data_IF_005083071751
#
_entry.id   IF_005083071751
#
_cell.length_a   1.000
_cell.length_b   1.000
_cell.length_c   1.000
_cell.angle_alpha   90.00
_cell.angle_beta   90.00
_cell.angle_gamma   90.00
#
_symmetry.space_group_name_H-M   'P 1'
#
loop_
_entity.id
_entity.type
_entity.pdbx_description
1 polymer ?
#
# COMPACT_ATOMS: atom_id res chain seq x y z
N UNK A 1 -0.31 -29.27 6.02
CA UNK A 1 0.66 -27.87 5.90
C UNK A 1 0.30 -27.10 4.99
N UNK A 2 -0.20 -26.26 5.66
CA UNK A 2 -0.90 -25.03 4.36
C UNK A 2 0.30 -24.13 3.58
N UNK A 3 0.67 -24.66 2.85
CA UNK A 3 2.22 -23.98 1.94
C UNK A 3 2.16 -22.18 2.32
N UNK A 4 2.61 -21.80 3.27
CA UNK A 4 2.61 -19.71 2.58
C UNK A 4 3.43 -19.93 1.60
N UNK A 5 2.89 -19.64 0.39
CA UNK A 5 3.44 -19.49 -0.64
C UNK A 5 3.87 -17.52 0.20
N UNK A 6 5.32 -17.24 -0.16
CA UNK A 6 5.47 -16.28 0.07
C UNK A 6 5.39 -15.40 -1.25
N UNK A 7 4.31 -14.47 -0.82
CA UNK A 7 4.16 -13.37 -1.86
C UNK A 7 5.28 -12.55 -2.16
N UNK A 8 5.67 -12.36 -3.41
CA UNK A 8 6.48 -11.58 -3.46
C UNK A 8 6.36 -10.24 -4.05
N UNK A 9 7.17 -9.18 -4.16
CA UNK A 9 7.03 -7.86 -4.44
C UNK A 9 6.39 -7.45 -5.86
N UNK A 10 7.52 -8.60 -6.66
CA UNK A 10 6.82 -7.94 -7.93
C UNK A 10 5.66 -8.80 -8.97
N UNK A 11 5.30 -9.85 -7.77
CA UNK A 11 3.91 -10.57 -7.87
C UNK A 11 2.68 -9.49 -7.64
N UNK A 12 2.71 -8.48 -6.41
CA UNK A 12 1.87 -7.58 -5.73
C UNK A 12 1.93 -6.47 -7.25
N UNK A 13 3.39 -6.30 -7.60
CA UNK A 13 3.64 -5.27 -8.12
C UNK A 13 2.75 -5.20 -9.75
N UNK A 14 3.17 -6.31 -10.28
CA UNK A 14 2.81 -6.51 -11.31
C UNK A 14 1.40 -6.66 -11.52
N UNK A 15 0.72 -7.02 -10.66
CA UNK A 15 -0.84 -6.85 -10.27
C UNK A 15 -1.60 -5.77 -9.98
N UNK A 16 -0.63 -4.98 -8.85
CA UNK A 16 -1.30 -3.63 -9.26
C UNK A 16 -1.22 -2.83 -10.11
N UNK A 17 0.07 -2.61 -10.89
CA UNK A 17 0.23 -2.10 -11.71
C UNK A 17 -0.75 -2.22 -13.38
N UNK A 18 -0.91 -3.54 -13.47
CA UNK A 18 -1.98 -4.38 -14.18
C UNK A 18 -3.33 -3.80 -14.07
N UNK A 19 -3.76 -3.07 -12.86
CA UNK A 19 -4.88 -2.33 -12.66
C UNK A 19 -5.30 -0.63 -12.28
N UNK A 20 -4.03 -0.14 -12.04
CA UNK A 20 -3.95 1.24 -12.03
C UNK A 20 -2.81 1.73 -12.82
N UNK A 21 -2.17 0.88 -13.64
CA UNK A 21 -0.54 1.46 -14.01
C UNK A 21 0.72 1.85 -13.22
N UNK A 22 1.42 2.61 -12.92
CA UNK A 22 2.75 2.96 -12.39
C UNK A 22 2.16 3.72 -11.25
N UNK A 23 1.10 4.54 -11.32
CA UNK A 23 0.86 4.90 -10.27
C UNK A 23 -1.13 5.03 -9.81
N UNK A 24 -0.96 4.84 -8.12
CA UNK A 24 -2.35 5.12 -7.77
C UNK A 24 -2.49 5.83 -7.04
N UNK A 25 -3.77 6.87 -7.34
CA UNK A 25 -4.90 7.89 -6.84
C UNK A 25 -5.67 7.33 -6.27
N UNK A 26 -6.01 8.87 -4.95
CA UNK A 26 -7.09 8.97 -5.01
C UNK A 26 -7.80 8.01 -3.87
N UNK A 27 -9.06 7.30 -4.32
CA UNK A 27 -9.67 6.14 -3.20
C UNK A 27 -9.26 4.81 -3.71
N UNK A 28 -8.09 4.70 -4.55
CA UNK A 28 -7.62 3.45 -4.77
C UNK A 28 -6.48 3.49 -3.53
N UNK A 29 -6.02 4.13 -3.84
CA UNK A 29 -4.80 4.25 -2.94
C UNK A 29 -5.09 4.20 -1.37
N UNK A 30 -6.37 5.33 -1.14
CA UNK A 30 -6.87 5.31 0.43
C UNK A 30 -7.36 3.16 0.75
N UNK A 31 -7.53 3.03 -0.27
CA UNK A 31 -7.90 1.49 -0.11
C UNK A 31 -6.80 0.27 -0.15
N UNK A 32 -6.00 0.57 -0.95
CA UNK A 32 -5.00 -0.48 -0.32
C UNK A 32 -4.07 -0.04 0.56
N UNK A 33 -3.92 1.24 1.09
CA UNK A 33 -3.45 1.99 2.61
C UNK A 33 -4.17 1.13 3.38
N UNK A 34 -5.67 0.92 3.09
CA UNK A 34 -6.63 0.26 4.97
C UNK A 34 -7.11 1.31 5.56
N UNK A 35 -7.41 2.72 4.68
CA UNK A 35 -7.99 3.61 5.28
C UNK A 35 -9.42 3.26 4.66
N UNK A 36 -10.44 3.18 6.05
CA UNK A 36 -11.75 3.13 6.06
C UNK A 36 -12.83 4.22 5.21
N UNK A 37 -12.13 5.63 5.56
CA UNK A 37 -12.70 6.37 4.72
C UNK A 37 -12.23 7.48 4.26
N UNK A 38 -12.63 8.56 3.30
CA UNK A 38 -11.53 9.58 2.78
C UNK A 38 -10.56 10.23 3.65
N UNK A 39 -12.00 11.04 4.41
CA UNK A 39 -11.15 11.25 5.76
C UNK A 39 -9.81 11.00 6.44
N UNK A 40 -10.22 9.71 6.66
CA UNK A 40 -9.30 8.85 7.56
C UNK A 40 -7.66 9.86 6.50
N UNK A 41 -8.05 8.93 5.56
CA UNK A 41 -6.32 9.11 4.59
C UNK A 41 -6.38 10.69 4.64
N UNK A 42 -7.06 11.82 4.51
CA UNK A 42 -6.60 13.29 4.37
C UNK A 42 -6.17 13.23 5.61
N UNK A 43 -6.79 12.87 6.53
CA UNK A 43 -5.50 13.28 8.32
C UNK A 43 -4.55 12.67 8.51
N UNK A 44 -4.38 11.41 7.62
CA UNK A 44 -2.97 10.73 7.90
C UNK A 44 -2.54 11.11 7.08
N UNK A 45 -3.06 11.76 5.52
CA UNK A 45 -1.96 12.87 4.68
C UNK A 45 -1.79 13.78 5.60
N UNK A 46 -2.22 14.72 5.77
CA UNK A 46 -1.97 16.10 7.00
C UNK A 46 -1.14 15.97 8.34
N UNK A 47 -1.08 14.44 8.82
CA UNK A 47 -0.37 14.35 9.98
C UNK A 47 0.91 13.83 9.53
N UNK A 48 1.10 13.16 8.14
CA UNK A 48 2.57 12.65 7.34
C UNK A 48 2.85 11.17 8.25
N UNK A 49 1.56 10.30 8.45
CA UNK A 49 1.75 9.41 8.73
C UNK A 49 1.44 8.19 8.21
N UNK A 50 1.28 8.08 7.04
CA UNK A 50 0.84 7.56 6.12
C UNK A 50 2.73 6.48 5.68
N UNK A 51 2.63 5.60 5.63
CA UNK A 51 3.79 5.12 5.81
C UNK A 51 4.28 4.58 4.82
N UNK A 52 3.89 5.12 3.51
CA UNK A 52 4.85 5.28 2.38
C UNK A 52 4.95 6.80 1.41
N UNK A 53 5.57 6.87 0.60
CA UNK A 53 5.82 8.34 0.01
C UNK A 53 4.78 8.64 -0.43
N UNK A 54 3.90 9.38 -0.56
CA UNK A 54 2.60 10.21 -1.46
C UNK A 54 3.02 11.46 -2.07
N UNK A 55 3.00 11.92 -2.99
CA UNK A 55 3.24 12.91 -3.73
C UNK A 55 2.05 13.83 -4.36
N UNK A 56 2.10 15.12 -4.95
CA UNK A 56 1.24 15.45 -5.79
C UNK A 56 2.00 15.93 -7.09
N UNK A 57 0.89 16.01 -7.79
CA UNK A 57 1.67 16.18 -9.14
C UNK A 57 1.06 17.59 -9.63
N UNK A 58 1.53 18.42 -10.29
CA UNK A 58 1.30 20.01 -10.86
C UNK A 58 0.27 19.98 -11.79
N UNK A 59 -0.63 20.66 -11.38
CA UNK A 59 -1.44 21.09 -12.09
C UNK A 59 -2.68 19.78 -12.24
N UNK A 60 -2.48 18.74 -11.06
CA UNK A 60 -3.36 17.29 -10.81
C UNK A 60 -3.92 17.93 -9.38
N UNK A 61 -4.96 17.37 -9.03
CA UNK A 61 -6.21 16.93 -7.99
C UNK A 61 -5.64 15.92 -7.62
N UNK A 62 -5.63 15.46 -6.17
CA UNK A 62 -5.58 14.45 -5.59
C UNK A 62 -4.03 14.30 -5.32
N UNK A 63 -3.96 12.85 -4.67
CA UNK A 63 -3.16 12.13 -3.87
C UNK A 63 -2.31 11.08 -4.69
N UNK A 64 -0.90 10.57 -5.06
CA UNK A 64 -0.22 9.78 -5.82
C UNK A 64 0.41 8.96 -5.10
N UNK A 65 0.57 7.66 -5.04
CA UNK A 65 1.78 6.77 -4.61
C UNK A 65 2.28 5.90 -6.51
N UNK A 66 3.42 5.57 -6.31
CA UNK A 66 3.90 4.46 -7.00
C UNK A 66 3.46 3.26 -6.75
N UNK A 67 3.36 2.71 -7.39
CA UNK A 67 2.45 1.15 -7.40
C UNK A 67 4.08 0.25 -6.88
N UNK A 68 5.12 0.49 -7.28
CA UNK A 68 6.28 -0.10 -6.51
C UNK A 68 6.08 -0.23 -5.03
N UNK A 69 5.82 1.50 -4.31
CA UNK A 69 5.80 1.64 -3.02
C UNK A 69 4.49 0.80 -2.17
N UNK A 70 3.70 1.00 -2.78
CA UNK A 70 2.61 0.39 -2.24
C UNK A 70 2.95 -1.42 -2.18
N UNK A 71 3.39 -1.87 -3.17
CA UNK A 71 3.67 -3.35 -3.64
C UNK A 71 4.89 -3.67 -1.83
N UNK A 72 6.20 -2.95 -2.13
CA UNK A 72 6.74 -3.18 -0.78
C UNK A 72 6.05 -3.28 0.18
N UNK A 73 5.37 -2.17 0.32
CA UNK A 73 4.63 -1.88 1.52
C UNK A 73 3.84 -3.15 1.98
N UNK A 74 3.26 -3.74 1.37
CA UNK A 74 2.15 -4.52 1.26
C UNK A 74 2.68 -5.98 1.81
N UNK A 75 3.62 -5.86 1.25
CA UNK A 75 4.70 -7.69 1.51
C UNK A 75 5.48 -7.35 2.92
N UNK A 76 5.67 -6.37 3.25
CA UNK A 76 6.49 -6.01 4.18
C UNK A 76 5.53 -6.32 5.70
N UNK A 77 4.39 -5.46 5.44
CA UNK A 77 2.97 -5.93 6.42
C UNK A 77 2.56 -7.03 6.61
N UNK A 78 3.04 -8.14 5.59
CA UNK A 78 2.09 -9.44 5.73
C UNK A 78 2.96 -10.59 6.24
N UNK A 79 4.65 -9.94 5.83
CA UNK A 79 5.79 -10.76 6.26
C UNK A 79 6.14 -10.57 7.98
N UNK A 80 5.80 -9.25 8.58
CA UNK A 80 5.75 -8.69 9.80
C UNK A 80 4.42 -9.48 10.62
N UNK A 81 3.28 -9.56 9.73
CA UNK A 81 2.37 -10.35 10.51
C UNK A 81 2.67 -11.67 10.75
N UNK A 82 3.14 -12.53 9.44
CA UNK A 82 3.97 -13.74 9.77
C UNK A 82 5.00 -14.05 11.18
N UNK A 83 5.99 -13.36 11.09
CA UNK A 83 6.75 -13.14 12.53
C UNK A 83 6.13 -13.60 13.37
N UNK A 84 5.48 -12.33 13.94
CA UNK A 84 4.55 -11.93 15.03
C UNK A 84 3.84 -13.31 15.12
N UNK A 85 3.19 -14.13 14.17
CA UNK A 85 2.45 -15.33 14.80
C UNK A 85 3.52 -16.29 14.63
N UNK A 86 4.33 -16.43 14.73
CA UNK A 86 5.59 -17.52 14.37
C UNK A 86 5.99 -17.55 16.19
N UNK A 87 6.34 -15.93 16.77
CA UNK A 87 6.95 -15.55 18.42
C UNK A 87 5.68 -15.77 19.38
N UNK A 88 4.28 -16.11 19.02
CA UNK A 88 3.21 -16.04 19.84
C UNK A 88 2.55 -17.46 20.16
N UNK A 89 3.64 -18.97 19.33
CA UNK A 89 3.79 -20.17 19.27
C UNK A 89 4.38 -20.67 20.12
#
# INVERSE_FOLDING_TARGET
MQHITPVSVETIERELFERHGPMIADDALRVALGYRSTDAFRKALTRKTVPIPVFSVENRRGKYALVKDVAEWLVKQRNAAITQQELKK
#
